data_IF_367231731266
#
_entry.id   IF_367231731266
#
_cell.length_a   1.000
_cell.length_b   1.000
_cell.length_c   1.000
_cell.angle_alpha   90.00
_cell.angle_beta   90.00
_cell.angle_gamma   90.00
#
_symmetry.space_group_name_H-M   'P 1'
#
loop_
_entity.id
_entity.type
_entity.pdbx_description
1 polymer ?
#
# COMPACT_ATOMS: atom_id res chain seq x y z
N UNK A 1 6.29 -15.37 76.09
CA UNK A 1 7.48 -14.92 75.95
C UNK A 1 7.95 -15.73 74.41
N UNK A 2 8.22 -14.96 73.78
CA UNK A 2 9.01 -15.22 72.16
C UNK A 2 8.00 -15.53 71.12
N UNK A 3 7.75 -15.42 69.93
CA UNK A 3 8.31 -13.95 68.80
C UNK A 3 7.81 -13.46 67.80
N UNK A 4 7.29 -12.61 67.83
CA UNK A 4 7.20 -12.01 66.14
C UNK A 4 7.87 -12.04 64.99
N UNK A 5 7.07 -12.84 63.90
CA UNK A 5 8.15 -12.73 62.82
C UNK A 5 6.85 -12.13 61.78
N UNK A 6 6.93 -10.73 61.35
CA UNK A 6 7.60 -9.77 59.84
C UNK A 6 6.56 -10.10 59.29
N UNK A 7 5.71 -9.01 58.34
CA UNK A 7 5.25 -8.29 57.39
C UNK A 7 6.14 -8.58 56.03
N UNK A 8 5.27 -9.35 54.93
CA UNK A 8 5.20 -9.50 54.21
C UNK A 8 4.48 -8.65 53.15
N UNK A 9 4.07 -7.84 52.16
CA UNK A 9 3.97 -7.25 51.10
C UNK A 9 2.88 -7.92 50.56
N UNK A 10 2.05 -8.09 50.46
CA UNK A 10 0.89 -8.36 49.35
C UNK A 10 1.13 -7.05 48.23
N UNK A 11 2.03 -7.11 47.12
CA UNK A 11 2.25 -6.16 46.30
C UNK A 11 0.21 -6.93 45.30
N UNK A 12 -0.88 -6.00 45.24
CA UNK A 12 -1.64 -6.06 44.68
C UNK A 12 -0.84 -5.56 42.78
N UNK A 13 -1.12 -7.16 42.28
CA UNK A 13 -0.37 -7.36 41.01
C UNK A 13 -2.14 -6.52 40.18
N UNK A 14 -1.81 -5.31 39.79
CA UNK A 14 -3.11 -4.80 39.24
C UNK A 14 -2.68 -5.45 37.98
N UNK A 15 -3.55 -5.66 37.03
CA UNK A 15 -3.82 -6.51 35.75
C UNK A 15 -3.04 -5.30 34.82
N UNK A 16 -1.79 -5.34 34.15
CA UNK A 16 -1.83 -4.13 32.79
C UNK A 16 -2.82 -4.62 32.03
N UNK A 17 -3.74 -4.08 32.26
CA UNK A 17 -4.88 -3.92 30.94
C UNK A 17 -4.59 -2.77 30.03
N UNK A 18 -3.38 -3.75 28.83
CA UNK A 18 -3.19 -3.50 27.88
C UNK A 18 -4.17 -2.56 27.13
N UNK A 19 -4.41 -1.26 27.11
CA UNK A 19 -5.64 -0.68 26.61
C UNK A 19 -5.52 -1.18 25.06
N UNK A 20 -6.92 -1.25 24.62
CA UNK A 20 -7.05 -1.13 23.29
C UNK A 20 -6.96 -0.15 22.59
N UNK A 21 -5.28 0.21 22.40
CA UNK A 21 -5.50 1.09 21.89
C UNK A 21 -5.95 1.21 20.26
N UNK A 22 -7.17 2.28 20.67
CA UNK A 22 -8.69 2.18 19.34
C UNK A 22 -7.84 2.69 17.84
N UNK A 23 -6.88 1.88 16.73
CA UNK A 23 -7.03 1.74 15.56
C UNK A 23 -7.96 2.45 15.05
N UNK A 24 -8.92 3.85 15.45
CA UNK A 24 -9.51 4.76 14.40
C UNK A 24 -8.94 5.25 14.00
N UNK A 25 -8.41 4.53 12.68
CA UNK A 25 -8.12 5.84 11.33
C UNK A 25 -8.06 4.85 10.30
N UNK A 26 -9.12 4.22 9.89
CA UNK A 26 -8.83 2.92 8.69
C UNK A 26 -8.32 3.27 7.38
N UNK A 27 -7.76 2.46 7.19
CA UNK A 27 -7.08 2.53 5.61
C UNK A 27 -7.27 4.02 4.92
N UNK A 28 -6.73 4.22 4.44
CA UNK A 28 -6.50 4.98 2.84
C UNK A 28 -7.98 5.03 2.19
N UNK A 29 -9.08 5.50 1.40
CA UNK A 29 -9.98 5.28 0.64
C UNK A 29 -9.80 5.94 -1.04
N UNK A 30 -10.43 4.54 -1.40
CA UNK A 30 -10.33 4.69 -2.92
C UNK A 30 -11.17 5.99 -3.82
N UNK A 31 -12.03 6.31 -2.55
CA UNK A 31 -13.19 7.29 -2.67
C UNK A 31 -12.45 8.95 -2.55
N UNK A 32 -11.40 9.02 -2.02
CA UNK A 32 -10.84 10.32 -1.77
C UNK A 32 -9.42 10.70 -2.83
N UNK A 33 -9.28 9.27 -3.81
CA UNK A 33 -8.38 9.47 -4.83
C UNK A 33 -8.38 10.94 -5.38
N UNK A 34 -6.38 11.19 -5.36
CA UNK A 34 -6.44 12.33 -6.43
C UNK A 34 -5.94 12.31 -7.63
N UNK A 35 -6.18 12.74 -8.61
CA UNK A 35 -5.31 12.03 -9.82
C UNK A 35 -5.19 13.58 -10.64
N UNK A 36 -3.71 13.53 -10.48
CA UNK A 36 -2.84 14.35 -11.68
C UNK A 36 -2.48 13.89 -12.89
N UNK A 37 -2.90 14.32 -13.78
CA UNK A 37 -2.80 14.29 -15.36
C UNK A 37 -1.26 14.75 -15.52
N UNK A 38 -0.21 13.81 -16.25
CA UNK A 38 0.99 14.16 -16.70
C UNK A 38 0.83 15.33 -17.69
N UNK A 39 0.74 16.32 -18.23
CA UNK A 39 1.06 17.23 -19.32
C UNK A 39 2.08 16.88 -20.05
N UNK A 40 2.29 15.79 -19.99
CA UNK A 40 3.32 15.14 -21.04
C UNK A 40 3.29 13.62 -21.59
N UNK A 41 2.59 12.74 -22.55
CA UNK A 41 2.30 11.40 -22.61
C UNK A 41 3.64 11.18 -23.60
N UNK A 42 3.89 10.08 -22.97
CA UNK A 42 4.97 9.54 -24.21
C UNK A 42 4.35 8.18 -24.94
N UNK A 43 5.30 8.60 -26.20
CA UNK A 43 4.49 7.28 -27.27
C UNK A 43 4.35 6.30 -26.85
N UNK A 44 3.10 5.52 -26.98
CA UNK A 44 3.19 3.84 -26.83
C UNK A 44 4.04 3.29 -27.19
N UNK A 45 4.94 2.36 -26.96
CA UNK A 45 6.13 1.46 -27.33
C UNK A 45 5.22 0.25 -28.63
N UNK A 46 5.60 0.08 -29.20
CA UNK A 46 5.02 -1.21 -30.46
C UNK A 46 5.05 -2.26 -29.49
N UNK A 47 4.08 -2.99 -29.66
CA UNK A 47 3.99 -4.40 -28.44
C UNK A 47 4.75 -5.45 -29.40
N UNK A 48 5.26 -5.35 -30.24
CA UNK A 48 6.36 -6.54 -30.63
C UNK A 48 7.92 -6.58 -30.27
N UNK A 49 8.39 -5.35 -29.66
CA UNK A 49 9.72 -4.98 -29.14
C UNK A 49 9.09 -4.79 -27.81
N UNK A 50 8.39 -4.87 -26.79
CA UNK A 50 8.62 -4.50 -25.58
C UNK A 50 9.12 -5.74 -24.81
N UNK A 51 10.21 -5.42 -23.68
CA UNK A 51 11.24 -5.92 -22.90
C UNK A 51 10.75 -5.92 -21.58
N UNK A 52 10.36 -6.82 -20.71
CA UNK A 52 9.84 -6.68 -19.41
C UNK A 52 10.59 -5.62 -18.83
N UNK A 53 9.67 -5.17 -17.90
CA UNK A 53 10.08 -4.00 -16.86
C UNK A 53 10.98 -3.06 -17.08
N UNK A 54 10.93 -3.04 -18.84
CA UNK A 54 11.48 -1.42 -19.43
C UNK A 54 11.11 -0.13 -19.65
N UNK A 55 10.13 -0.55 -19.88
CA UNK A 55 9.02 0.57 -19.96
C UNK A 55 8.19 0.93 -18.79
N UNK A 56 7.53 2.69 -18.61
CA UNK A 56 6.47 2.48 -17.66
C UNK A 56 5.46 3.49 -18.42
N UNK A 57 4.21 3.45 -17.90
CA UNK A 57 3.21 4.30 -18.06
C UNK A 57 3.74 5.75 -17.55
N UNK A 58 2.62 6.43 -17.59
CA UNK A 58 2.97 8.03 -17.39
C UNK A 58 2.76 8.88 -15.94
N UNK A 59 2.16 7.65 -15.66
CA UNK A 59 1.80 7.52 -13.96
C UNK A 59 1.94 6.49 -12.97
N UNK A 60 2.04 7.25 -11.81
CA UNK A 60 2.26 6.33 -10.60
C UNK A 60 1.17 6.00 -9.76
N UNK A 61 0.74 5.30 -9.18
CA UNK A 61 0.03 5.63 -7.29
C UNK A 61 0.90 5.48 -6.19
N UNK A 62 0.75 6.54 -5.43
CA UNK A 62 1.26 6.59 -4.60
C UNK A 62 0.67 6.86 -3.08
N UNK A 63 0.89 6.55 -2.14
CA UNK A 63 -0.08 6.69 -0.88
C UNK A 63 1.46 6.46 0.48
N UNK A 64 1.11 7.96 1.18
CA UNK A 64 2.43 7.85 2.26
C UNK A 64 1.39 7.33 3.76
N UNK A 65 2.47 7.31 4.74
CA UNK A 65 2.14 6.72 5.76
C UNK A 65 2.90 7.19 6.87
N UNK A 66 2.68 7.81 7.95
CA UNK A 66 3.64 8.16 9.33
C UNK A 66 2.44 7.21 10.27
N UNK A 67 3.75 7.17 11.35
CA UNK A 67 2.84 6.66 12.90
C UNK A 67 2.17 7.34 13.35
N UNK A 68 2.26 9.02 13.40
CA UNK A 68 1.42 9.65 13.94
C UNK A 68 0.07 10.22 13.02
N UNK A 69 -0.06 10.21 12.01
CA UNK A 69 -0.96 10.63 10.60
C UNK A 69 -1.58 9.21 10.28
N UNK A 70 -1.15 8.45 10.33
CA UNK A 70 -1.21 7.28 9.37
C UNK A 70 -1.41 7.33 7.90
N UNK A 71 -2.70 6.52 7.06
CA UNK A 71 -2.59 6.63 5.72
C UNK A 71 -3.00 7.86 5.10
N UNK A 72 -2.03 8.68 4.44
CA UNK A 72 -2.41 9.54 3.50
C UNK A 72 -3.51 9.60 2.11
N UNK A 73 -3.93 10.69 1.69
CA UNK A 73 -5.07 10.67 0.84
C UNK A 73 -4.31 9.56 -0.33
N UNK A 74 -4.68 8.66 -1.67
CA UNK A 74 -4.09 7.96 -2.40
C UNK A 74 -4.26 9.12 -3.80
N UNK A 75 -2.97 8.85 -4.27
CA UNK A 75 -2.97 10.17 -5.27
C UNK A 75 -2.34 9.36 -6.86
N UNK A 76 -2.58 9.62 -7.65
CA UNK A 76 -2.21 9.30 -9.20
C UNK A 76 -1.83 10.32 -9.72
N UNK A 77 -0.28 10.22 -9.73
CA UNK A 77 0.23 11.68 -10.16
C UNK A 77 1.35 10.95 -11.44
N UNK A 78 2.01 12.14 -12.06
CA UNK A 78 2.80 12.20 -13.56
C UNK A 78 4.07 10.79 -12.56
N UNK A 79 4.56 10.13 -13.42
CA UNK A 79 5.75 8.92 -12.97
C UNK A 79 6.75 9.98 -12.78
N UNK A 80 7.63 9.58 -11.76
CA UNK A 80 8.68 10.17 -11.54
C UNK A 80 9.54 9.49 -10.56
N UNK A 81 10.59 10.39 -10.17
CA UNK A 81 11.43 9.89 -9.36
C UNK A 81 10.94 9.80 -7.61
N UNK A 82 11.33 8.64 -6.36
CA UNK A 82 11.18 8.22 -5.61
C UNK A 82 12.38 9.76 -4.91
N UNK A 83 11.64 10.07 -3.98
CA UNK A 83 12.78 11.40 -2.88
C UNK A 83 12.84 10.65 -1.59
N UNK A 84 13.67 9.60 -1.37
CA UNK A 84 13.65 8.99 0.11
C UNK A 84 14.80 10.11 0.74
N UNK A 85 14.85 9.77 2.32
CA UNK A 85 16.05 10.30 3.15
C UNK A 85 16.70 8.98 2.91
N UNK A 86 18.35 9.27 2.52
CA UNK A 86 19.37 8.18 2.27
C UNK A 86 19.51 7.06 3.57
N UNK A 87 18.88 7.13 4.43
CA UNK A 87 18.65 6.25 5.68
C UNK A 87 17.39 5.54 5.97
N UNK A 88 16.70 5.56 4.80
CA UNK A 88 15.26 4.61 4.86
C UNK A 88 15.73 3.31 4.71
N UNK A 89 14.62 2.94 5.68
CA UNK A 89 14.74 1.68 5.97
C UNK A 89 14.83 0.08 4.75
N UNK A 90 13.67 0.64 3.94
CA UNK A 90 13.90 -0.40 2.81
C UNK A 90 15.35 -0.23 2.33
N UNK A 91 16.28 0.92 2.30
CA UNK A 91 17.46 0.95 1.97
C UNK A 91 18.79 0.08 2.18
N UNK A 92 18.33 -0.25 4.09
CA UNK A 92 19.04 -0.37 4.58
C UNK A 92 19.07 -1.52 5.29
N UNK A 93 17.75 -2.31 5.24
CA UNK A 93 17.26 -3.48 6.24
C UNK A 93 16.34 -4.13 4.97
N UNK A 94 16.07 -3.38 4.01
CA UNK A 94 15.48 -4.47 3.15
C UNK A 94 13.72 -4.29 3.96
N UNK A 95 13.07 -3.38 4.38
CA UNK A 95 11.97 -2.99 4.77
C UNK A 95 11.31 -2.68 3.53
N UNK A 96 10.91 -3.50 2.65
CA UNK A 96 9.85 -3.68 1.54
C UNK A 96 9.62 -4.97 1.04
N UNK A 97 8.49 -4.54 0.21
CA UNK A 97 7.69 -6.06 -0.67
C UNK A 97 7.07 -5.60 -2.43
N UNK A 98 6.81 -6.51 -2.93
CA UNK A 98 6.33 -6.13 -4.03
C UNK A 98 5.48 -6.98 -4.48
N UNK A 99 4.08 -6.49 -5.39
CA UNK A 99 3.69 -7.56 -6.01
C UNK A 99 3.36 -8.10 -7.56
N UNK A 100 3.24 -8.47 -8.25
CA UNK A 100 3.12 -8.92 -9.39
C UNK A 100 1.50 -9.42 -9.75
N UNK A 101 0.80 -8.67 -11.10
CA UNK A 101 -0.30 -9.11 -11.21
C UNK A 101 -0.28 -8.13 -12.85
N UNK A 102 -1.02 -8.78 -13.72
CA UNK A 102 -1.13 -8.12 -14.93
C UNK A 102 -2.77 -7.80 -15.47
N UNK A 103 -2.84 -6.88 -16.47
CA UNK A 103 -3.68 -6.33 -16.37
C UNK A 103 -3.88 -6.77 -18.18
N UNK A 104 -5.14 -7.09 -18.55
CA UNK A 104 -5.47 -7.64 -19.83
C UNK A 104 -6.45 -6.81 -20.34
N UNK A 105 -5.98 -6.58 -21.89
CA UNK A 105 -7.29 -6.21 -22.75
C UNK A 105 -8.50 -7.18 -23.08
N UNK A 106 -8.93 -7.24 -22.89
CA UNK A 106 -10.42 -8.15 -24.18
C UNK A 106 -10.80 -7.55 -24.92
N UNK A 107 -11.01 -9.22 -26.17
CA UNK A 107 -11.17 -8.91 -27.19
C UNK A 107 -12.82 -7.31 -27.43
N UNK A 108 -13.66 -7.31 -26.08
CA UNK A 108 -14.63 -6.27 -26.13
C UNK A 108 -14.20 -5.35 -25.88
N UNK A 109 -12.40 -4.96 -25.80
CA UNK A 109 -11.58 -3.40 -25.30
C UNK A 109 -11.93 -3.40 -23.90
N UNK A 110 -12.42 -4.06 -23.25
CA UNK A 110 -12.21 -3.92 -21.11
C UNK A 110 -11.62 -4.39 -20.83
N UNK A 111 -10.81 -3.90 -19.87
CA UNK A 111 -9.42 -4.16 -18.80
C UNK A 111 -9.93 -5.12 -18.11
N UNK A 112 -9.04 -6.23 -17.72
CA UNK A 112 -9.57 -6.95 -17.13
C UNK A 112 -8.60 -7.78 -15.83
N UNK A 113 -8.37 -7.85 -14.67
CA UNK A 113 -7.49 -8.54 -13.67
C UNK A 113 -7.43 -9.77 -13.68
N UNK A 114 -6.43 -10.65 -13.58
CA UNK A 114 -6.32 -12.52 -12.98
C UNK A 114 -6.63 -12.32 -11.49
N UNK A 115 -7.87 -12.63 -11.15
CA UNK A 115 -7.80 -13.03 -9.77
C UNK A 115 -7.45 -12.19 -8.81
N UNK A 116 -7.49 -10.77 -8.72
CA UNK A 116 -6.53 -9.63 -8.35
C UNK A 116 -6.74 -9.79 -6.62
N UNK A 117 -7.99 -10.10 -6.41
CA UNK A 117 -7.60 -10.30 -4.99
C UNK A 117 -6.72 -11.18 -4.26
N UNK A 118 -6.40 -12.26 -4.98
CA UNK A 118 -5.48 -13.13 -4.37
C UNK A 118 -3.83 -12.78 -4.02
N UNK A 119 -3.46 -11.24 -5.33
CA UNK A 119 -2.49 -10.61 -5.10
C UNK A 119 -2.46 -9.79 -4.09
N UNK A 120 -3.85 -9.20 -3.67
CA UNK A 120 -4.02 -8.37 -1.94
C UNK A 120 -3.92 -9.12 -0.63
N UNK A 121 -4.12 -10.54 -0.89
CA UNK A 121 -4.23 -11.36 0.17
C UNK A 121 -2.60 -11.82 0.60
N UNK A 122 -2.20 -11.85 -0.31
CA UNK A 122 -0.33 -12.12 -0.05
C UNK A 122 0.21 -10.96 -0.22
N UNK A 123 -0.22 -9.59 -0.66
CA UNK A 123 0.55 -8.88 -0.35
C UNK A 123 0.21 -7.93 1.47
N UNK A 124 -0.83 -8.39 1.66
CA UNK A 124 -1.00 -8.24 2.89
C UNK A 124 -0.37 -9.01 3.68
N UNK A 125 -0.28 -10.41 3.51
CA UNK A 125 0.40 -11.72 4.18
C UNK A 125 1.78 -10.52 4.40
N UNK A 126 2.47 -10.27 3.48
CA UNK A 126 3.86 -10.02 3.57
C UNK A 126 4.07 -8.73 4.16
N UNK A 127 3.04 -7.52 4.03
CA UNK A 127 2.90 -6.65 4.90
C UNK A 127 3.47 -6.72 6.64
N UNK A 128 1.79 -7.92 7.29
CA UNK A 128 1.99 -8.17 8.18
C UNK A 128 3.55 -8.69 8.88
N UNK A 129 3.85 -9.49 7.98
CA UNK A 129 5.54 -10.04 8.45
C UNK A 129 6.96 -9.26 7.97
N UNK A 130 7.04 -8.58 7.41
CA UNK A 130 7.70 -7.36 7.32
C UNK A 130 7.12 -6.21 8.05
N UNK A 131 6.56 -6.45 9.28
CA UNK A 131 5.75 -5.15 10.27
C UNK A 131 5.29 -4.09 9.42
N UNK A 132 5.05 -4.02 8.19
CA UNK A 132 4.34 -2.42 7.47
C UNK A 132 2.66 -2.39 8.17
N UNK A 133 2.60 -1.48 7.68
CA UNK A 133 1.12 -0.80 7.94
C UNK A 133 0.35 -1.46 7.35
N UNK A 134 -0.76 -2.00 8.01
CA UNK A 134 -1.67 -2.54 7.36
C UNK A 134 -2.67 -1.75 6.65
N UNK A 135 -3.48 -2.50 5.90
CA UNK A 135 -4.40 -1.56 5.01
C UNK A 135 -5.36 -2.17 4.48
N UNK A 136 -6.49 -1.60 3.66
CA UNK A 136 -7.76 -2.14 3.01
C UNK A 136 -6.91 -3.17 1.79
N UNK A 137 -7.74 -4.05 1.86
CA UNK A 137 -7.32 -4.75 0.28
C UNK A 137 -8.05 -4.41 -0.88
N UNK A 138 -9.45 -4.25 -0.40
CA UNK A 138 -10.30 -3.58 -1.42
C UNK A 138 -9.83 -1.64 -2.04
N UNK A 139 -9.82 -1.20 -1.15
CA UNK A 139 -9.52 0.15 -1.29
C UNK A 139 -8.26 -0.02 -2.57
N UNK A 140 -6.87 -0.70 -1.99
CA UNK A 140 -5.88 -0.96 -2.22
C UNK A 140 -6.08 -1.10 -3.86
N UNK A 141 -6.93 -1.96 -4.00
CA UNK A 141 -7.67 -2.39 -5.43
C UNK A 141 -8.23 -1.75 -6.36
N UNK A 142 -8.88 -1.01 -5.84
CA UNK A 142 -9.66 0.15 -5.71
C UNK A 142 -9.14 0.94 -6.75
N UNK A 143 -7.93 1.27 -5.88
CA UNK A 143 -6.93 2.44 -6.21
C UNK A 143 -6.36 2.23 -7.63
N UNK A 144 -5.81 0.62 -7.60
CA UNK A 144 -5.10 0.15 -8.84
C UNK A 144 -5.76 -0.06 -10.09
N UNK A 145 -7.04 -0.56 -10.22
CA UNK A 145 -8.28 -0.32 -11.13
C UNK A 145 -8.10 1.07 -11.65
N UNK A 146 -8.36 1.94 -10.95
CA UNK A 146 -8.10 3.50 -11.29
C UNK A 146 -6.98 3.58 -11.82
N UNK A 147 -5.97 3.16 -11.48
CA UNK A 147 -4.47 3.43 -11.99
C UNK A 147 -4.32 2.92 -13.26
N UNK A 148 -4.95 1.79 -13.34
CA UNK A 148 -5.01 0.93 -14.81
C UNK A 148 -6.20 1.52 -15.73
N UNK A 149 -6.67 2.30 -15.57
CA UNK A 149 -7.49 2.88 -16.90
C UNK A 149 -9.08 2.24 -16.54
N UNK A 150 -9.88 1.58 -15.50
CA UNK A 150 -10.65 1.20 -15.43
C UNK A 150 -11.95 2.19 -14.96
N UNK A 151 -11.54 3.22 -14.54
CA UNK A 151 -12.64 4.12 -14.30
C UNK A 151 -12.63 5.22 -15.19
N UNK A 152 -11.91 5.69 -16.29
CA UNK A 152 -12.08 6.33 -17.41
C UNK A 152 -10.60 6.14 -18.57
N UNK A 153 -10.46 7.09 -19.18
CA UNK A 153 -9.60 7.26 -20.02
C UNK A 153 -7.91 7.75 -19.57
N UNK A 154 -7.80 7.14 -18.53
CA UNK A 154 -6.25 7.50 -18.33
C UNK A 154 -4.98 6.78 -19.17
N UNK A 155 -5.69 5.29 -19.53
CA UNK A 155 -5.08 5.20 -20.98
C UNK A 155 -6.23 5.16 -22.00
N UNK A 156 -5.28 5.81 -23.13
CA UNK A 156 -6.07 6.09 -24.46
C UNK A 156 -6.68 5.53 -25.22
N UNK A 157 -7.35 5.03 -25.84
CA UNK A 157 -8.03 3.50 -26.08
C UNK A 157 -8.08 3.28 -27.47
N UNK A 158 -6.64 4.17 -28.17
CA UNK A 158 -5.86 3.51 -29.25
C UNK A 158 -4.23 3.28 -29.06
#
# INVERSE_FOLDING_TARGET
MAALRTALRRRLSRPLTFGSLRFASSSFKASELMVERSGVTRPKPESSTLVFGKQFSDHMLTINWTEQGGWETPQIKPFQNLSLHPAASALHYSIELFEGMKAFRGVDGRIRFFRPMLNMQRMSRSSERSCLPPFDKVELLDCTHHSAGGAGPLLNPH
#
